data_IF_024783851538
#
_entry.id   IF_024783851538
#
_cell.length_a   1.000
_cell.length_b   1.000
_cell.length_c   1.000
_cell.angle_alpha   90.00
_cell.angle_beta   90.00
_cell.angle_gamma   90.00
#
_symmetry.space_group_name_H-M   'P 1'
#
loop_
_entity.id
_entity.type
_entity.pdbx_description
1 polymer ?
#
# COMPACT_ATOMS: atom_id res chain seq x y z
N UNK A 1 -2.31 -12.33 0.07
CA UNK A 1 -3.00 -11.59 0.63
C UNK A 1 -2.97 -12.21 2.26
N UNK A 2 -3.66 -13.40 2.66
CA UNK A 2 -3.85 -13.91 3.89
C UNK A 2 -2.32 -14.03 4.69
N UNK A 3 -1.51 -14.75 4.41
CA UNK A 3 -0.05 -14.36 4.68
C UNK A 3 0.64 -13.01 4.78
N UNK A 4 -0.05 -12.39 4.17
CA UNK A 4 0.49 -10.50 4.34
C UNK A 4 0.09 -9.83 5.20
N UNK A 5 -1.65 -10.15 5.58
CA UNK A 5 -1.98 -9.69 6.49
C UNK A 5 -1.51 -10.18 8.02
N UNK A 6 -1.61 -11.25 8.29
CA UNK A 6 -0.99 -12.19 9.32
C UNK A 6 0.68 -11.88 9.58
N UNK A 7 1.17 -11.47 8.88
CA UNK A 7 2.83 -10.42 9.01
C UNK A 7 2.29 -9.71 9.66
N UNK A 8 1.55 -8.96 9.00
CA UNK A 8 1.65 -7.46 9.48
C UNK A 8 1.22 -7.42 10.68
N UNK A 9 0.21 -7.97 11.26
CA UNK A 9 -0.32 -8.25 12.22
C UNK A 9 0.62 -8.49 13.65
N UNK A 10 1.38 -9.66 13.02
CA UNK A 10 2.64 -9.98 13.87
C UNK A 10 3.81 -8.59 13.71
N UNK A 11 3.88 -8.21 13.00
CA UNK A 11 4.48 -6.76 12.79
C UNK A 11 3.67 -5.71 13.72
N UNK A 12 2.89 -5.83 14.42
CA UNK A 12 2.22 -4.47 15.11
C UNK A 12 0.90 -3.66 14.45
N UNK A 13 0.87 -4.15 13.02
CA UNK A 13 -0.36 -3.19 12.39
C UNK A 13 -1.80 -4.13 13.06
N UNK A 14 -2.71 -3.13 13.41
CA UNK A 14 -4.36 -3.46 13.60
C UNK A 14 -4.77 -3.86 11.80
N UNK A 15 -5.71 -4.77 11.79
CA UNK A 15 -6.27 -5.39 10.79
C UNK A 15 -7.79 -4.18 10.61
N UNK A 16 -8.00 -3.61 9.58
CA UNK A 16 -9.20 -3.06 9.34
C UNK A 16 -9.62 -3.72 8.28
N UNK A 17 -11.12 -4.28 8.23
CA UNK A 17 -11.63 -3.72 6.95
C UNK A 17 -12.36 -2.35 6.45
N UNK A 18 -12.20 -1.78 5.26
CA UNK A 18 -12.54 -0.80 5.17
C UNK A 18 -13.62 -1.10 3.14
N UNK A 19 -14.08 0.49 3.36
CA UNK A 19 -15.14 0.75 2.39
C UNK A 19 -14.15 0.62 1.14
N UNK A 20 -14.99 0.02 0.05
CA UNK A 20 -13.90 -0.13 -1.71
C UNK A 20 -14.42 1.19 -2.12
N UNK A 21 -15.81 1.71 -1.60
CA UNK A 21 -16.39 3.19 -2.01
C UNK A 21 -16.34 3.95 -0.76
N UNK A 22 -16.20 5.26 -1.23
CA UNK A 22 -15.89 6.13 -0.13
C UNK A 22 -16.78 7.93 -0.92
N UNK A 23 -16.85 8.78 0.03
CA UNK A 23 -17.09 10.00 -0.58
C UNK A 23 -16.08 10.89 -1.10
N UNK A 24 -16.01 11.66 -2.25
CA UNK A 24 -15.15 12.48 -2.51
C UNK A 24 -14.03 13.28 -1.40
N UNK A 25 -14.73 13.75 -0.41
CA UNK A 25 -13.80 14.51 0.94
C UNK A 25 -12.64 13.34 1.18
N UNK A 26 -13.13 12.15 0.74
CA UNK A 26 -11.82 11.15 1.53
C UNK A 26 -10.62 11.22 0.66
N UNK A 27 -11.31 11.01 -0.65
CA UNK A 27 -10.61 11.27 -1.94
C UNK A 27 -9.24 12.25 -2.07
N UNK A 28 -10.15 13.92 -1.46
CA UNK A 28 -9.23 15.20 -1.49
C UNK A 28 -8.50 14.72 -0.14
N UNK A 29 -8.66 14.16 1.01
CA UNK A 29 -8.05 13.93 2.46
C UNK A 29 -6.76 13.36 1.76
N UNK A 30 -7.00 12.49 1.52
CA UNK A 30 -5.95 11.65 0.84
C UNK A 30 -4.72 11.36 -0.33
N UNK A 31 -5.45 13.11 -0.87
CA UNK A 31 -4.47 13.88 -1.91
C UNK A 31 -4.82 13.17 -3.62
N UNK A 32 -5.94 12.10 -3.51
CA UNK A 32 -6.05 11.39 -5.02
C UNK A 32 -7.13 13.03 -5.60
N UNK A 33 -7.97 13.77 -4.94
CA UNK A 33 -8.74 14.43 -5.79
C UNK A 33 -7.84 15.95 -5.66
N UNK A 34 -8.27 17.03 -6.46
CA UNK A 34 -9.10 17.05 -7.40
C UNK A 34 -7.91 16.34 -8.84
N UNK A 35 -6.44 16.49 -8.78
CA UNK A 35 -5.52 16.17 -9.52
C UNK A 35 -5.60 14.64 -9.95
N UNK A 36 -6.03 13.74 -9.65
CA UNK A 36 -6.18 12.25 -10.30
C UNK A 36 -7.61 11.70 -11.06
N UNK A 37 -8.68 12.95 -10.66
CA UNK A 37 -9.78 12.45 -10.91
C UNK A 37 -9.99 11.40 -12.02
N UNK A 38 -9.23 11.99 -13.05
CA UNK A 38 -9.24 11.05 -14.60
C UNK A 38 -8.82 9.73 -14.28
N UNK A 39 -8.20 9.02 -13.60
CA UNK A 39 -7.39 7.76 -13.15
C UNK A 39 -8.57 6.82 -12.02
N UNK A 40 -9.90 7.78 -11.29
CA UNK A 40 -10.74 7.15 -10.85
C UNK A 40 -12.30 6.91 -11.14
N UNK A 41 -12.40 5.83 -10.82
CA UNK A 41 -13.89 5.48 -11.38
C UNK A 41 -14.96 6.13 -10.04
N UNK A 42 -15.76 6.86 -10.79
CA UNK A 42 -16.68 7.60 -10.24
C UNK A 42 -18.03 7.42 -11.16
N UNK A 43 -19.37 6.73 -9.95
CA UNK A 43 -20.71 6.54 -9.80
C UNK A 43 -21.06 8.32 -9.93
N UNK A 44 -21.66 8.60 -11.11
CA UNK A 44 -21.61 9.74 -11.04
C UNK A 44 -23.51 9.94 -10.57
N UNK A 45 -24.41 9.67 -9.96
CA UNK A 45 -25.66 9.38 -9.44
C UNK A 45 -25.75 9.42 -8.35
N UNK A 46 -25.08 8.49 -7.80
CA UNK A 46 -24.43 8.66 -6.29
C UNK A 46 -23.00 8.76 -5.54
N UNK A 47 -22.68 9.88 -6.29
CA UNK A 47 -21.88 10.61 -5.74
C UNK A 47 -20.36 9.83 -4.75
N UNK A 48 -20.32 8.42 -5.30
CA UNK A 48 -19.45 7.41 -4.50
C UNK A 48 -18.07 7.41 -5.76
N UNK A 49 -16.84 6.83 -5.22
CA UNK A 49 -15.51 6.77 -5.78
C UNK A 49 -15.34 5.17 -5.32
N UNK A 50 -14.76 5.12 -6.30
CA UNK A 50 -14.21 3.56 -6.23
C UNK A 50 -12.60 3.38 -5.42
N UNK A 51 -11.89 2.89 -4.53
CA UNK A 51 -11.13 3.13 -3.82
C UNK A 51 -9.61 3.11 -5.13
N UNK A 52 -8.40 3.70 -5.06
CA UNK A 52 -7.26 3.13 -5.80
C UNK A 52 -6.30 2.47 -5.21
N UNK A 53 -6.43 2.44 -3.47
CA UNK A 53 -6.17 2.12 -2.82
C UNK A 53 -6.40 1.72 -1.23
N UNK A 54 -6.67 0.94 -0.20
CA UNK A 54 -6.93 1.00 0.64
C UNK A 54 -6.32 2.81 1.67
N UNK A 55 -5.07 2.58 1.10
CA UNK A 55 -4.39 4.28 1.61
C UNK A 55 -6.08 5.64 2.19
N UNK A 56 -6.73 5.10 0.69
CA UNK A 56 -8.03 6.65 1.00
C UNK A 56 -8.69 6.24 1.86
N UNK A 57 -9.67 5.25 2.31
CA UNK A 57 -10.60 4.70 3.33
C UNK A 57 -9.57 4.87 4.82
N UNK A 58 -8.47 4.52 4.66
CA UNK A 58 -7.64 4.73 5.90
C UNK A 58 -7.23 5.66 6.25
N UNK A 59 -6.54 6.84 5.70
CA UNK A 59 -6.63 8.26 5.78
C UNK A 59 -8.19 8.34 6.07
N UNK A 60 -9.15 8.50 5.99
CA UNK A 60 -10.22 9.01 6.14
C UNK A 60 -10.70 8.74 7.43
N UNK A 61 -9.79 7.35 8.10
CA UNK A 61 -11.29 6.86 9.55
C UNK A 61 -10.75 8.19 10.56
N UNK A 62 -10.30 8.98 10.50
CA UNK A 62 -10.12 10.22 11.70
C UNK A 62 -9.70 11.47 10.93
N UNK A 63 -10.38 11.60 9.84
CA UNK A 63 -10.85 12.93 9.85
C UNK A 63 -11.77 13.63 10.52
N UNK A 64 -11.22 15.05 10.54
CA UNK A 64 -11.60 16.25 11.45
C UNK A 64 -11.59 15.23 13.14
N UNK A 65 -10.65 14.47 13.65
CA UNK A 65 -10.38 14.37 14.81
C UNK A 65 -9.28 14.78 15.53
N UNK A 66 -8.80 14.56 16.66
CA UNK A 66 -8.07 15.29 17.63
C UNK A 66 -7.83 14.01 18.11
N UNK A 67 -6.70 12.91 17.85
CA UNK A 67 -5.97 11.93 18.51
C UNK A 67 -5.72 12.23 19.73
N UNK A 68 -5.44 11.12 20.87
CA UNK A 68 -4.71 11.06 22.29
C UNK A 68 -3.14 10.87 21.88
N UNK A 69 -2.14 11.26 22.32
CA UNK A 69 -0.82 11.41 21.54
C UNK A 69 -0.83 10.24 22.23
N UNK A 70 -1.09 9.89 23.15
CA UNK A 70 -0.57 8.46 24.09
C UNK A 70 -0.74 6.43 22.79
N UNK A 71 -1.90 7.30 22.14
CA UNK A 71 -2.17 6.14 21.21
C UNK A 71 -1.28 6.12 19.92
N UNK A 72 -0.40 7.16 19.80
CA UNK A 72 0.35 6.79 18.41
C UNK A 72 1.79 6.11 18.93
N UNK A 73 2.47 5.72 18.05
CA UNK A 73 1.96 5.74 16.79
C UNK A 73 0.87 4.58 16.40
N UNK A 74 -0.13 4.66 15.73
CA UNK A 74 -1.07 3.84 15.14
C UNK A 74 -0.75 3.43 13.67
N UNK A 75 -0.39 1.67 13.63
CA UNK A 75 -0.64 1.20 12.61
C UNK A 75 -1.47 0.48 12.32
N UNK A 76 -2.12 0.56 10.76
CA UNK A 76 -2.97 -0.30 10.28
C UNK A 76 -2.79 -0.82 8.97
N UNK A 77 -3.00 -2.14 8.56
CA UNK A 77 -2.94 -3.08 7.85
C UNK A 77 -4.27 -2.84 7.18
N UNK A 78 -4.30 -3.48 5.58
CA UNK A 78 -6.16 -3.48 5.08
C UNK A 78 -5.64 -4.18 3.72
N UNK A 79 -6.33 -5.17 3.51
CA UNK A 79 -6.44 -5.86 2.55
C UNK A 79 -7.81 -5.05 1.32
N UNK A 80 -7.51 -4.69 0.25
CA UNK A 80 -8.75 -3.92 -0.88
C UNK A 80 -8.34 -4.44 -1.94
N UNK A 81 -9.78 -4.97 -2.64
CA UNK A 81 -9.77 -4.31 -4.22
C UNK A 81 -9.60 -2.96 -4.65
N UNK A 82 -8.67 -2.98 -5.46
CA UNK A 82 -7.84 -1.40 -5.84
C UNK A 82 -8.86 -1.24 -7.21
N UNK A 83 -8.82 0.05 -7.49
CA UNK A 83 -10.22 0.55 -8.56
C UNK A 83 -9.29 1.68 -9.95
N UNK A 84 -8.27 1.86 -10.98
CA UNK A 84 -7.76 2.14 -11.67
C UNK A 84 -8.07 2.55 -12.58
N UNK A 85 -8.33 3.85 -13.51
CA UNK A 85 -8.66 3.94 -15.21
C UNK A 85 -7.02 3.78 -16.16
N UNK A 86 -6.62 3.87 -15.47
CA UNK A 86 -5.30 3.37 -16.60
C UNK A 86 -4.90 4.63 -17.76
N UNK A 87 -5.64 5.50 -17.68
CA UNK A 87 -6.24 5.92 -18.59
C UNK A 87 -4.53 7.11 -19.52
N UNK A 88 -3.59 7.12 -18.55
CA UNK A 88 -1.94 7.31 -19.16
C UNK A 88 -1.47 6.13 -19.77
N UNK A 89 -1.46 4.93 -19.81
CA UNK A 89 -0.44 4.12 -20.08
C UNK A 89 -1.00 3.04 -21.54
N UNK A 90 -1.56 3.91 -22.33
CA UNK A 90 -1.67 3.94 -23.75
C UNK A 90 -0.94 2.80 -24.32
N UNK A 91 -1.22 1.67 -23.75
CA UNK A 91 -1.00 0.04 -24.42
C UNK A 91 0.42 -0.57 -23.87
N UNK A 92 0.89 0.15 -22.89
CA UNK A 92 2.03 -0.57 -22.64
C UNK A 92 1.65 -1.44 -21.27
N UNK A 93 2.17 -2.97 -21.21
CA UNK A 93 2.09 -3.43 -19.84
C UNK A 93 0.64 -4.66 -20.05
N UNK A 94 -0.16 -4.27 -21.41
CA UNK A 94 -1.23 -4.73 -21.20
C UNK A 94 -1.65 -6.38 -20.94
N UNK A 95 -0.24 -6.98 -21.38
CA UNK A 95 -1.09 -8.57 -21.39
C UNK A 95 -0.27 -9.23 -19.67
N UNK A 96 -0.88 -9.71 -19.74
CA UNK A 96 -1.27 -10.68 -18.55
C UNK A 96 -1.79 -9.39 -17.04
N UNK A 97 -1.33 -9.86 -16.44
CA UNK A 97 -2.32 -9.12 -14.95
C UNK A 97 -0.77 -8.22 -14.36
N UNK A 98 -0.04 -7.06 -15.09
CA UNK A 98 0.74 -6.22 -14.91
C UNK A 98 0.27 -5.29 -14.42
N UNK A 99 -0.52 -4.56 -15.24
CA UNK A 99 -1.83 -3.46 -15.04
C UNK A 99 -2.79 -3.89 -15.38
N UNK A 100 -3.73 -3.61 -14.58
CA UNK A 100 -5.30 -3.98 -15.00
C UNK A 100 -6.32 -2.57 -14.42
N UNK A 101 -7.20 -2.74 -14.47
CA UNK A 101 -8.90 -1.79 -13.55
C UNK A 101 -8.83 -1.92 -12.71
N UNK A 102 -8.74 -3.21 -11.99
CA UNK A 102 -8.90 -4.06 -10.96
C UNK A 102 -7.74 -4.78 -9.83
N UNK A 103 -7.13 -5.18 -9.24
CA UNK A 103 -6.15 -5.52 -8.83
C UNK A 103 -6.35 -5.76 -7.36
N UNK A 104 -5.59 -6.46 -6.63
CA UNK A 104 -5.76 -6.76 -5.10
C UNK A 104 -4.29 -5.71 -4.40
N UNK A 105 -4.74 -5.49 -3.02
CA UNK A 105 -3.70 -5.05 -2.46
C UNK A 105 -3.63 -5.20 -1.18
N UNK A 106 -2.74 -5.59 -0.05
CA UNK A 106 -2.46 -5.36 1.16
C UNK A 106 -1.59 -3.94 0.97
N UNK A 107 -2.49 -3.40 2.31
CA UNK A 107 -1.69 -1.53 2.58
C UNK A 107 -1.32 -1.65 3.80
N UNK A 108 -0.35 -1.05 4.26
CA UNK A 108 0.24 -0.61 5.54
C UNK A 108 0.00 0.98 5.27
N UNK A 109 -0.23 1.52 6.67
CA UNK A 109 -0.82 2.86 7.10
C UNK A 109 -0.32 3.39 8.61
N UNK A 110 0.40 4.62 8.22
CA UNK A 110 0.74 4.79 10.39
C UNK A 110 0.03 6.02 10.33
N UNK A 111 -0.12 6.74 11.29
CA UNK A 111 -0.11 8.03 11.66
C UNK A 111 0.59 8.04 12.91
N UNK A 112 1.35 9.48 13.07
CA UNK A 112 2.17 9.36 14.01
C UNK A 112 2.89 10.31 14.29
N UNK A 113 3.28 10.77 15.60
CA UNK A 113 4.15 12.40 15.57
C UNK A 113 5.48 12.61 14.69
N UNK A 114 4.59 13.94 14.49
CA UNK A 114 6.05 14.39 13.61
C UNK A 114 7.55 13.85 13.04
N UNK A 115 7.51 13.40 14.79
CA UNK A 115 9.07 13.71 14.99
C UNK A 115 9.72 12.32 15.01
N UNK A 116 8.43 11.02 15.23
CA UNK A 116 8.53 9.77 14.84
C UNK A 116 8.79 8.97 13.10
N UNK A 117 8.20 9.97 12.48
CA UNK A 117 7.47 9.86 10.69
C UNK A 117 8.79 8.91 9.92
N UNK A 118 10.24 9.74 10.25
CA UNK A 118 11.29 9.12 9.80
C UNK A 118 11.49 7.59 10.20
N UNK A 119 11.50 7.11 11.51
CA UNK A 119 11.61 5.88 11.65
C UNK A 119 10.38 5.04 11.60
N UNK A 120 9.11 5.42 11.60
CA UNK A 120 8.11 4.84 11.23
C UNK A 120 8.33 4.52 9.23
N UNK A 121 9.18 5.33 8.98
CA UNK A 121 9.03 4.91 7.24
C UNK A 121 10.40 3.94 7.37
N UNK A 122 11.28 3.96 7.41
CA UNK A 122 12.09 2.78 7.88
C UNK A 122 11.29 1.67 8.32
N UNK A 123 11.17 1.00 9.77
CA UNK A 123 10.38 0.08 9.65
C UNK A 123 8.98 -0.14 8.79
N UNK A 124 8.45 0.89 8.14
CA UNK A 124 7.81 0.30 6.82
C UNK A 124 7.96 -0.36 5.74
N UNK A 125 9.29 0.12 5.73
CA UNK A 125 9.89 0.04 4.40
C UNK A 125 10.58 -1.89 4.84
N UNK A 126 11.09 -1.56 5.85
CA UNK A 126 11.46 -3.23 5.97
C UNK A 126 10.27 -4.37 6.72
N UNK A 127 9.05 -3.75 7.10
CA UNK A 127 8.19 -4.87 7.08
C UNK A 127 7.46 -4.62 5.21
N UNK A 128 7.63 -4.11 4.56
CA UNK A 128 7.45 -4.71 2.78
C UNK A 128 8.95 -5.60 2.72
N UNK A 129 9.86 -5.44 3.17
CA UNK A 129 10.96 -6.17 2.71
C UNK A 129 10.99 -7.59 3.49
N UNK A 130 10.38 -7.45 4.42
CA UNK A 130 10.24 -9.10 5.24
C UNK A 130 9.00 -9.96 4.19
N UNK A 131 8.11 -8.98 3.61
CA UNK A 131 6.99 -10.18 2.76
C UNK A 131 7.89 -10.33 1.80
N UNK A 132 9.14 -9.63 0.99
CA UNK A 132 9.88 -10.04 0.06
C UNK A 132 10.75 -11.41 0.63
N UNK A 133 11.25 -11.26 1.52
CA UNK A 133 12.03 -12.21 1.72
C UNK A 133 11.69 -13.39 2.58
N UNK A 134 10.79 -13.13 3.37
CA UNK A 134 9.49 -14.46 3.49
C UNK A 134 9.15 -15.38 2.32
N UNK A 135 8.89 -14.49 1.13
CA UNK A 135 8.35 -15.45 -0.05
C UNK A 135 9.31 -15.73 -1.00
N UNK A 136 11.09 -15.27 -0.26
CA UNK A 136 12.39 -16.58 -1.31
C UNK A 136 12.49 -15.46 -2.46
N UNK A 137 11.43 -14.18 -2.79
CA UNK A 137 12.09 -13.32 -4.34
C UNK A 137 13.06 -12.58 -3.99
N UNK A 138 13.65 -12.77 -4.98
CA UNK A 138 15.14 -11.12 -4.81
C UNK A 138 14.46 -10.18 -5.37
N UNK A 139 14.67 -9.24 -4.57
CA UNK A 139 14.42 -8.15 -4.66
C UNK A 139 15.70 -6.92 -4.41
N UNK A 140 15.07 -5.10 -4.76
CA UNK A 140 16.34 -4.38 -5.00
C UNK A 140 15.22 -3.12 -3.84
N UNK A 141 15.85 -2.12 -3.22
CA UNK A 141 15.11 -1.09 -3.16
C UNK A 141 15.65 0.05 -3.91
N UNK A 142 15.01 1.04 -4.34
CA UNK A 142 15.14 2.01 -4.65
C UNK A 142 14.15 3.53 -4.61
N UNK A 143 15.59 4.20 -3.60
CA UNK A 143 15.11 5.77 -3.08
C UNK A 143 15.00 6.33 -4.63
N UNK A 144 13.14 6.97 -4.95
CA UNK A 144 12.99 7.77 -5.58
C UNK A 144 13.36 9.51 -5.83
N UNK A 145 13.61 9.92 -7.01
CA UNK A 145 14.02 11.03 -7.26
C UNK A 145 12.96 12.23 -6.89
N UNK A 146 13.30 13.48 -6.94
CA UNK A 146 12.16 14.64 -7.10
C UNK A 146 11.28 14.41 -8.67
N UNK A 147 11.69 14.07 -9.45
CA UNK A 147 10.79 13.59 -10.49
C UNK A 147 9.92 12.95 -10.90
N UNK A 148 10.13 11.89 -9.56
CA UNK A 148 9.50 10.91 -9.69
C UNK A 148 8.36 10.25 -8.44
N UNK A 149 8.97 10.76 -7.40
CA UNK A 149 8.41 10.60 -6.09
C UNK A 149 6.19 11.53 -6.42
N UNK A 150 5.85 10.58 -5.42
CA UNK A 150 3.95 10.95 -5.56
C UNK A 150 3.53 12.73 -5.17
N UNK A 151 2.53 12.63 -5.51
CA UNK A 151 2.03 14.39 -5.67
C UNK A 151 1.91 14.42 -3.84
N UNK A 152 1.52 13.94 -3.10
CA UNK A 152 1.36 13.60 -1.98
C UNK A 152 2.85 13.47 -0.64
N UNK A 153 3.96 12.66 -1.00
CA UNK A 153 5.31 12.36 -0.51
C UNK A 153 6.19 13.25 -0.69
N UNK A 154 6.88 13.28 1.03
CA UNK A 154 8.13 13.59 1.08
C UNK A 154 9.24 13.09 0.45
N UNK A 155 9.42 11.71 0.59
CA UNK A 155 10.48 10.85 0.35
C UNK A 155 9.48 9.23 -0.26
N UNK A 156 10.20 8.77 -0.67
CA UNK A 156 9.38 7.31 -1.08
C UNK A 156 10.30 6.37 -1.16
N UNK A 157 10.62 4.90 -0.90
CA UNK A 157 11.58 4.06 -1.84
C UNK A 157 10.50 2.54 -1.85
N UNK A 158 10.85 2.46 -3.70
CA UNK A 158 9.83 1.40 -4.21
C UNK A 158 11.04 0.16 -3.94
N UNK A 159 10.35 -0.84 -3.51
CA UNK A 159 10.45 -2.01 -3.48
C UNK A 159 10.27 -2.72 -4.88
N UNK A 160 10.70 -3.21 -5.68
CA UNK A 160 11.01 -4.24 -6.95
C UNK A 160 11.54 -5.70 -6.76
N UNK A 161 10.87 -6.49 -6.95
CA UNK A 161 11.33 -7.99 -7.31
C UNK A 161 11.76 -7.94 -8.79
N UNK A 162 12.24 -8.98 -8.85
CA UNK A 162 13.25 -9.56 -10.47
C UNK A 162 11.78 -10.48 -10.83
N UNK A 163 11.70 -10.45 -11.61
CA UNK A 163 10.72 -11.28 -12.77
C UNK A 163 11.55 -12.18 -13.66
N UNK A 164 11.72 -13.28 -13.98
CA UNK A 164 12.23 -13.64 -14.72
C UNK A 164 11.78 -13.97 -16.68
N UNK A 165 11.56 -14.36 -16.30
CA UNK A 165 10.33 -14.62 -17.53
C UNK A 165 9.63 -13.19 -18.31
N UNK A 166 9.67 -11.79 -17.08
CA UNK A 166 9.87 -10.57 -17.98
C UNK A 166 11.44 -9.70 -18.19
N UNK A 167 12.12 -10.38 -18.14
CA UNK A 167 13.22 -9.87 -18.07
C UNK A 167 13.78 -8.43 -17.12
N UNK A 168 13.05 -8.02 -16.18
CA UNK A 168 13.12 -6.94 -15.24
C UNK A 168 12.70 -6.91 -13.71
N UNK A 169 13.09 -5.61 -13.16
CA UNK A 169 12.54 -5.82 -12.12
C UNK A 169 10.87 -4.85 -11.55
N UNK A 170 10.35 -5.41 -10.98
CA UNK A 170 8.84 -5.14 -10.75
C UNK A 170 8.24 -4.61 -9.57
N UNK A 171 8.53 -3.44 -9.51
CA UNK A 171 7.85 -2.76 -8.34
C UNK A 171 6.58 -3.31 -7.45
N UNK A 172 6.87 -3.57 -6.73
CA UNK A 172 5.61 -4.73 -5.63
C UNK A 172 5.19 -3.81 -4.70
N UNK A 173 5.88 -2.67 -3.97
CA UNK A 173 6.04 -1.61 -2.85
C UNK A 173 6.39 -0.62 -3.44
N UNK A 174 5.41 0.70 -2.70
CA UNK A 174 5.89 2.21 -3.00
C UNK A 174 5.92 2.72 -1.41
N UNK A 175 6.80 2.43 -0.66
CA UNK A 175 6.57 3.39 0.93
C UNK A 175 7.23 5.02 0.81
N UNK A 176 5.89 5.10 1.18
CA UNK A 176 5.77 7.14 1.21
C UNK A 176 5.92 7.16 2.80
N UNK A 177 6.74 8.78 3.09
CA UNK A 177 6.07 9.42 4.13
C UNK A 177 5.74 10.87 3.74
N UNK A 178 4.63 10.73 4.19
CA UNK A 178 3.57 11.98 3.16
C UNK A 178 3.50 13.25 4.20
N UNK A 179 4.40 12.90 5.10
CA UNK A 179 4.13 13.82 6.04
C UNK A 179 3.09 14.96 6.77
N UNK A 180 2.58 16.04 7.09
CA UNK A 180 1.54 16.32 7.48
C UNK A 180 0.18 16.55 5.96
N UNK A 181 0.95 16.70 4.99
CA UNK A 181 0.15 16.95 3.98
C UNK A 181 -1.55 16.21 3.80
N UNK A 182 -1.64 14.74 4.09
CA UNK A 182 -3.13 14.22 4.03
C UNK A 182 -3.74 15.06 5.57
N UNK A 183 -2.97 15.05 6.63
CA UNK A 183 -3.41 15.36 7.97
C UNK A 183 -4.18 17.12 7.89
N UNK A 184 -3.27 17.92 6.96
CA UNK A 184 -4.00 19.23 7.11
C UNK A 184 -5.06 18.96 6.31
N UNK A 185 -4.87 18.22 5.17
CA UNK A 185 -6.38 18.17 4.14
C UNK A 185 -7.79 17.37 4.59
N UNK A 186 -7.57 16.34 5.69
CA UNK A 186 -8.03 15.60 6.14
C UNK A 186 -8.30 16.26 7.58
N UNK A 187 -7.72 17.55 8.05
CA UNK A 187 -7.79 17.99 9.33
C UNK A 187 -7.39 16.86 10.44
N UNK A 188 -6.76 16.49 10.09
CA UNK A 188 -6.04 15.32 11.66
C UNK A 188 -5.24 15.81 12.24
N UNK A 189 -5.55 15.86 13.58
CA UNK A 189 -4.70 16.84 14.95
C UNK A 189 -4.38 15.37 16.00
N UNK A 190 -3.06 16.04 16.61
CA UNK A 190 -3.22 15.24 18.18
C UNK A 190 -3.12 16.07 19.31
N UNK A 191 -3.47 15.75 20.16
CA UNK A 191 -3.47 16.28 21.43
C UNK A 191 -2.03 16.35 22.10
N UNK A 192 -0.73 17.21 22.20
CA UNK A 192 -0.09 17.15 23.24
C UNK A 192 -0.19 16.88 24.52
N UNK A 193 0.21 15.81 24.94
CA UNK A 193 0.51 15.70 26.72
C UNK A 193 0.72 16.83 27.37
N UNK A 194 1.87 17.71 26.85
CA UNK A 194 2.51 18.96 27.46
C UNK A 194 1.23 20.10 27.49
N UNK A 195 0.04 20.09 27.04
CA UNK A 195 -1.05 20.64 27.05
C UNK A 195 -0.95 21.56 25.92
N UNK A 196 0.23 21.58 25.54
CA UNK A 196 0.36 22.90 23.93
C UNK A 196 -0.68 22.12 23.03
N UNK A 197 -0.66 23.10 21.90
CA UNK A 197 -1.75 23.37 21.31
C UNK A 197 -1.97 22.71 20.08
N UNK A 198 -3.03 21.72 19.71
CA UNK A 198 -3.55 20.27 18.93
C UNK A 198 -2.34 20.89 17.39
N UNK A 199 -1.86 19.61 17.34
CA UNK A 199 -0.81 19.53 16.51
C UNK A 199 -1.14 18.19 15.28
N UNK A 200 -0.72 18.56 13.49
CA UNK A 200 -0.71 17.56 12.66
C UNK A 200 -0.01 16.40 13.34
N UNK A 201 -1.17 14.90 12.91
CA UNK A 201 -0.34 14.24 13.06
C UNK A 201 0.95 14.09 11.05
N UNK A 202 1.44 13.18 11.70
CA UNK A 202 2.72 12.86 10.14
C UNK A 202 1.84 11.25 9.53
N UNK A 203 1.46 11.21 8.79
CA UNK A 203 1.20 10.02 7.50
C UNK A 203 2.03 9.15 6.56
N UNK A 204 2.36 7.87 6.67
CA UNK A 204 2.45 6.75 6.31
C UNK A 204 2.12 6.30 5.73
N UNK A 205 2.18 5.44 4.13
CA UNK A 205 1.62 4.71 3.73
C UNK A 205 2.51 3.75 3.05
N UNK A 206 2.32 2.40 2.74
CA UNK A 206 3.48 1.33 2.21
C UNK A 206 2.64 -0.19 1.53
N UNK A 207 2.73 0.01 0.14
CA UNK A 207 1.87 -1.66 0.23
C UNK A 207 2.96 -2.73 0.56
N UNK A 208 1.89 -3.99 0.98
CA UNK A 208 2.54 -5.12 1.69
C UNK A 208 2.48 -6.18 0.95
N UNK A 209 1.65 -6.62 -0.24
CA UNK A 209 2.39 -5.46 -1.39
C UNK A 209 1.59 -5.81 -2.31
N UNK A 210 1.91 -5.23 -3.34
CA UNK A 210 1.11 -5.39 -4.93
C UNK A 210 0.65 -6.38 -5.42
N UNK A 211 -0.30 -7.47 -5.72
CA UNK A 211 -0.68 -8.99 -5.43
C UNK A 211 -0.14 -9.20 -7.31
N UNK A 212 -0.73 -8.21 -8.00
CA UNK A 212 -0.36 -8.63 -9.54
C UNK A 212 1.13 -8.75 -9.53
N UNK A 213 2.03 -8.00 -9.52
CA UNK A 213 3.23 -8.49 -9.54
C UNK A 213 4.38 -8.76 -8.69
N UNK A 214 3.69 -8.93 -7.35
CA UNK A 214 4.22 -10.08 -6.78
C UNK A 214 3.74 -11.64 -7.25
N UNK A 215 2.49 -11.32 -8.34
CA UNK A 215 2.15 -12.98 -8.39
C UNK A 215 2.96 -13.57 -9.57
N UNK A 216 3.17 -12.06 -10.25
CA UNK A 216 3.92 -12.50 -11.43
C UNK A 216 5.48 -12.90 -10.96
N UNK A 217 5.89 -12.70 -9.96
CA UNK A 217 7.16 -13.14 -9.58
C UNK A 217 7.57 -14.68 -8.86
N UNK A 218 5.92 -14.40 -8.39
CA UNK A 218 5.78 -16.18 -8.08
C UNK A 218 6.36 -16.72 -8.92
N UNK A 219 4.99 -16.94 -9.61
CA UNK A 219 4.74 -17.51 -10.81
C UNK A 219 6.28 -18.18 -11.53
N UNK A 220 6.97 -16.45 -12.30
CA UNK A 220 8.32 -16.61 -12.93
C UNK A 220 9.38 -17.63 -12.37
N UNK A 221 9.09 -17.39 -10.97
CA UNK A 221 10.96 -17.63 -10.51
C UNK A 221 10.42 -18.89 -9.24
N UNK A 222 9.55 -18.96 -9.43
CA UNK A 222 8.74 -20.93 -8.99
C UNK A 222 8.52 -21.78 -10.09
N UNK A 223 8.63 -21.60 -11.27
CA UNK A 223 8.37 -22.69 -12.24
C UNK A 223 8.76 -23.28 -12.33
N UNK A 224 8.69 -24.69 -12.64
CA UNK A 224 9.32 -26.03 -12.29
C UNK A 224 9.52 -26.23 -14.12
N UNK A 225 10.67 -27.11 -14.64
CA UNK A 225 10.70 -27.54 -16.24
C UNK A 225 9.12 -28.36 -16.47
N UNK A 226 8.89 -28.95 -15.66
CA UNK A 226 7.42 -29.86 -16.56
C UNK A 226 5.79 -28.53 -16.81
N UNK A 227 6.44 -27.31 -16.07
CA UNK A 227 5.21 -26.22 -16.17
C UNK A 227 4.68 -26.18 -14.37
N UNK A 228 4.73 -26.77 -13.77
CA UNK A 228 4.15 -26.70 -12.32
C UNK A 228 4.71 -25.33 -11.87
N UNK A 229 4.01 -24.92 -10.71
CA UNK A 229 4.46 -23.75 -9.63
C UNK A 229 5.19 -24.31 -8.68
N UNK A 230 5.90 -24.69 -8.26
CA UNK A 230 6.80 -24.68 -6.94
C UNK A 230 5.87 -23.67 -6.15
N UNK A 231 5.02 -24.03 -4.52
CA UNK A 231 4.54 -22.71 -4.07
C UNK A 231 5.71 -22.48 -2.92
N UNK A 232 5.53 -20.92 -2.65
CA UNK A 232 6.81 -20.89 -1.53
C UNK A 232 6.59 -21.16 -0.18
N UNK A 233 7.66 -21.86 0.30
CA UNK A 233 7.36 -22.34 1.54
C UNK A 233 6.33 -21.34 2.77
N UNK A 234 6.57 -20.56 2.94
CA UNK A 234 5.84 -19.47 3.39
C UNK A 234 4.31 -20.03 3.87
N UNK A 235 3.86 -19.66 2.21
CA UNK A 235 2.51 -20.04 1.93
C UNK A 235 2.15 -21.06 2.29
N UNK A 236 2.65 -22.20 2.25
CA UNK A 236 2.13 -23.68 2.96
C UNK A 236 1.10 -23.57 3.80
N UNK A 237 1.20 -23.13 4.87
CA UNK A 237 -0.15 -23.23 5.60
C UNK A 237 -1.25 -22.51 5.09
N UNK A 238 -1.75 -21.92 4.19
CA UNK A 238 -2.64 -21.34 3.45
C UNK A 238 -3.35 -22.29 2.19
N UNK A 239 -2.28 -23.25 1.80
CA UNK A 239 -2.64 -23.69 0.85
C UNK A 239 -3.36 -25.32 1.16
N UNK A 240 -3.93 -25.67 1.67
CA UNK A 240 -4.74 -26.78 2.17
C UNK A 240 -3.84 -28.22 1.71
N UNK A 241 -2.27 -28.27 2.14
CA UNK A 241 -1.77 -29.27 2.09
C UNK A 241 -0.71 -29.61 0.37
N UNK A 242 -1.45 -28.20 -0.24
CA UNK A 242 -0.63 -28.29 -1.50
C UNK A 242 0.71 -27.85 -1.72
N UNK A 243 2.00 -28.43 -1.95
CA UNK A 243 2.93 -28.05 -2.31
C UNK A 243 4.00 -27.67 -3.48
N UNK A 244 3.02 -27.71 -4.92
CA UNK A 244 3.08 -27.18 -6.18
C UNK A 244 1.49 -27.31 -6.52
N UNK A 245 1.50 -26.38 -7.42
CA UNK A 245 0.58 -26.12 -8.46
C UNK A 245 0.71 -26.43 -10.07
N UNK A 246 -0.72 -27.11 -10.55
CA UNK A 246 -0.15 -28.03 -11.65
C UNK A 246 -1.21 -27.45 -13.15
#
# INVERSE_FOLDING_TARGET
IAYMLDLHTRQGYDERYTPFMVKAETLYASGQLPKFADNLYHDIEEDFWMVPTAEVPLTGMYRDEVLEEATLPQRFTAYTPCFRREKMSAGRDVRGIKRGHQFDKVEMYTYCRPEESAQELEKMLADAEATCMGLGLPYRIKRLCTGDIGFNSMITYDVEVWAAGCDEWLEVSSVSNVGDFQARRANIKFKPADGSKNRLVHTLNGSGLGMPRTMIAILENYQQPDGSIKIPEVLLPWMGGATEIK
#
